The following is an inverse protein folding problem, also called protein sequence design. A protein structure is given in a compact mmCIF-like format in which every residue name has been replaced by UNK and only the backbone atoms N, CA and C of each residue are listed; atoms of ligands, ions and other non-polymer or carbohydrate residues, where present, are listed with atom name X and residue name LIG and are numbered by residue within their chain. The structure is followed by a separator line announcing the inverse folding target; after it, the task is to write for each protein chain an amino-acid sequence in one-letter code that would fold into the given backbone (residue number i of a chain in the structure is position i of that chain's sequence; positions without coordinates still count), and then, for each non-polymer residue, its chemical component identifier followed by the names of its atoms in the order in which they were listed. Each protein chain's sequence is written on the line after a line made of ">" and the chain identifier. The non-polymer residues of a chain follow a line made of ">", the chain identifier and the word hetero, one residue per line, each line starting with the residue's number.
data_IF_258767422714
#
_entry.id   IF_258767422714
#
_cell.length_a   1.000
_cell.length_b   1.000
_cell.length_c   1.000
_cell.angle_alpha   90.00
_cell.angle_beta   90.00
_cell.angle_gamma   90.00
#
_symmetry.space_group_name_H-M   'P 1'
#
loop_
_entity.id
_entity.type
_entity.pdbx_description
1 polymer ?
#
# COMPACT_ATOMS: atom_id res chain seq x y z
N UNK A 1 -6.31 -100.59 23.83
CA UNK A 1 -7.06 -100.33 22.51
C UNK A 1 -8.10 -98.84 22.64
N UNK A 2 -8.19 -97.84 21.53
CA UNK A 2 -8.81 -96.96 21.38
C UNK A 2 -10.45 -97.73 21.26
N UNK A 3 -10.64 -97.92 22.13
CA UNK A 3 -12.24 -97.75 22.04
C UNK A 3 -13.06 -96.71 21.50
N UNK A 4 -13.07 -96.89 20.73
CA UNK A 4 -14.03 -95.94 19.75
C UNK A 4 -15.47 -95.74 20.46
N UNK A 5 -15.59 -95.18 21.28
CA UNK A 5 -17.05 -95.00 22.03
C UNK A 5 -17.27 -93.22 21.55
N UNK A 6 -19.14 -93.32 21.94
CA UNK A 6 -19.45 -92.21 21.88
C UNK A 6 -18.83 -90.63 22.36
N UNK A 7 -18.42 -91.18 23.27
CA UNK A 7 -17.27 -89.86 24.25
C UNK A 7 -16.21 -89.28 23.15
N UNK A 8 -15.33 -90.04 22.20
CA UNK A 8 -14.80 -89.19 20.66
C UNK A 8 -15.82 -88.50 20.31
N UNK A 9 -16.93 -88.52 20.01
CA UNK A 9 -17.80 -87.28 19.47
C UNK A 9 -18.33 -86.41 20.01
N UNK A 10 -17.92 -87.28 21.41
CA UNK A 10 -18.52 -85.63 22.64
C UNK A 10 -17.16 -85.00 22.70
N UNK A 11 -15.98 -85.27 22.32
CA UNK A 11 -14.83 -84.70 23.08
C UNK A 11 -14.57 -83.45 21.49
N UNK A 12 -14.74 -84.30 20.25
CA UNK A 12 -14.30 -83.74 19.12
C UNK A 12 -15.59 -82.38 18.60
N UNK A 13 -16.83 -82.27 19.09
CA UNK A 13 -18.09 -81.40 19.45
C UNK A 13 -17.24 -80.80 20.61
N UNK A 14 -17.06 -81.16 22.04
CA UNK A 14 -16.33 -79.88 22.80
C UNK A 14 -15.19 -78.88 22.46
N UNK A 15 -14.58 -79.66 21.47
CA UNK A 15 -13.14 -78.97 21.05
C UNK A 15 -13.97 -77.52 19.98
N UNK A 16 -14.85 -78.24 18.49
CA UNK A 16 -15.46 -77.15 17.91
C UNK A 16 -16.16 -75.89 19.20
N UNK A 17 -17.01 -76.52 19.61
CA UNK A 17 -17.74 -75.33 20.28
C UNK A 17 -16.19 -74.52 21.17
N UNK A 18 -15.30 -74.93 22.00
CA UNK A 18 -14.38 -74.34 22.39
C UNK A 18 -13.51 -73.56 22.00
N UNK A 19 -12.88 -73.71 20.64
CA UNK A 19 -12.22 -73.57 19.05
C UNK A 19 -13.35 -71.89 18.76
N UNK A 20 -14.96 -72.37 18.82
CA UNK A 20 -15.82 -71.21 18.36
C UNK A 20 -15.92 -70.33 19.31
N UNK A 21 -15.78 -70.76 20.66
CA UNK A 21 -16.32 -69.98 21.91
C UNK A 21 -14.93 -68.69 22.14
N UNK A 22 -13.39 -69.75 21.55
CA UNK A 22 -12.19 -68.80 21.69
C UNK A 22 -11.88 -68.14 20.39
N UNK A 23 -12.90 -68.12 19.27
CA UNK A 23 -13.01 -67.17 18.00
C UNK A 23 -13.79 -66.03 18.37
N UNK A 24 -14.38 -66.14 18.70
CA UNK A 24 -15.71 -64.96 19.30
C UNK A 24 -15.24 -64.73 19.99
N UNK A 25 -14.61 -64.86 21.76
CA UNK A 25 -14.03 -64.16 22.75
C UNK A 25 -12.44 -63.13 22.35
N UNK A 26 -11.58 -64.33 21.84
CA UNK A 26 -10.13 -63.30 22.07
C UNK A 26 -10.13 -63.31 20.06
N UNK A 27 -10.36 -63.70 19.29
CA UNK A 27 -10.11 -63.41 18.17
C UNK A 27 -10.36 -62.43 17.35
N UNK A 28 -11.65 -62.53 17.34
CA UNK A 28 -12.28 -61.32 17.07
C UNK A 28 -12.23 -59.80 17.58
N UNK A 29 -11.76 -59.65 18.70
CA UNK A 29 -11.94 -58.49 19.33
C UNK A 29 -10.50 -58.19 19.21
N UNK A 30 -9.51 -59.18 19.45
CA UNK A 30 -7.56 -58.73 18.85
C UNK A 30 -7.75 -57.89 17.83
N UNK A 31 -7.97 -59.00 16.58
CA UNK A 31 -8.36 -58.19 15.57
C UNK A 31 -9.22 -57.05 14.95
N UNK A 32 -10.17 -57.13 15.59
CA UNK A 32 -10.74 -55.20 15.80
C UNK A 32 -10.00 -54.28 16.45
N UNK A 33 -9.42 -54.92 17.90
CA UNK A 33 -8.46 -53.58 18.21
C UNK A 33 -7.14 -53.15 17.76
N UNK A 34 -6.39 -54.57 16.79
CA UNK A 34 -5.85 -54.00 15.66
C UNK A 34 -5.63 -53.20 14.46
N UNK A 35 -6.78 -53.65 14.10
CA UNK A 35 -7.42 -52.45 13.07
C UNK A 35 -7.92 -51.16 13.07
N UNK A 36 -8.65 -50.99 15.10
CA UNK A 36 -8.97 -49.53 14.72
C UNK A 36 -7.52 -48.89 15.49
N UNK A 37 -6.45 -49.19 16.03
CA UNK A 37 -4.93 -48.96 15.83
C UNK A 37 -4.45 -48.66 14.76
N UNK A 38 -4.14 -49.01 14.05
CA UNK A 38 -3.99 -49.42 12.45
C UNK A 38 -4.69 -48.06 11.86
N UNK A 39 -5.81 -47.95 12.14
CA UNK A 39 -6.68 -47.19 11.19
C UNK A 39 -6.64 -45.52 12.08
N UNK A 40 -6.35 -45.92 13.63
CA UNK A 40 -6.31 -44.25 14.20
C UNK A 40 -5.20 -44.09 13.70
N UNK A 41 -3.87 -44.92 13.55
CA UNK A 41 -2.60 -44.30 12.93
C UNK A 41 -2.35 -43.42 11.95
N UNK A 42 -2.96 -44.32 11.04
CA UNK A 42 -3.25 -44.18 9.29
C UNK A 42 -3.97 -42.58 9.24
N UNK A 43 -5.20 -42.25 10.21
CA UNK A 43 -5.73 -41.52 10.34
C UNK A 43 -5.06 -39.90 10.48
N UNK A 44 -4.10 -40.84 11.76
CA UNK A 44 -3.40 -39.29 12.69
C UNK A 44 -2.52 -38.91 11.13
N UNK A 45 -1.69 -39.82 10.71
CA UNK A 45 -0.60 -39.65 9.98
C UNK A 45 -1.15 -38.86 8.71
N UNK A 46 -2.53 -38.96 8.05
CA UNK A 46 -3.33 -38.08 6.67
C UNK A 46 -3.51 -37.17 7.36
N UNK A 47 -4.06 -36.71 8.63
CA UNK A 47 -4.22 -35.28 8.82
C UNK A 47 -3.01 -34.41 9.47
N UNK A 48 -2.15 -35.02 9.93
CA UNK A 48 -0.90 -34.54 10.21
C UNK A 48 -0.28 -34.20 8.62
N UNK A 49 -0.35 -35.02 7.55
CA UNK A 49 -0.13 -34.65 6.17
C UNK A 49 -0.66 -33.35 5.66
N UNK A 50 -2.09 -33.79 5.87
CA UNK A 50 -2.65 -32.54 5.67
C UNK A 50 -2.64 -31.04 5.80
N UNK A 51 -2.37 -31.23 7.42
CA UNK A 51 -2.15 -30.04 7.87
C UNK A 51 -1.30 -29.15 7.82
N UNK A 52 0.00 -30.27 7.06
CA UNK A 52 1.37 -29.53 6.84
C UNK A 52 1.19 -28.83 5.64
N UNK A 53 0.53 -29.34 4.84
CA UNK A 53 0.38 -29.14 3.25
C UNK A 53 -0.36 -27.35 3.41
N UNK A 54 -1.51 -27.69 4.58
CA UNK A 54 -2.54 -26.20 4.25
C UNK A 54 -1.59 -25.21 4.79
N UNK A 55 -0.57 -25.53 5.85
CA UNK A 55 0.44 -24.77 6.77
C UNK A 55 1.54 -24.34 5.89
N UNK A 56 2.29 -25.21 4.74
CA UNK A 56 3.01 -24.51 3.68
C UNK A 56 2.14 -23.88 2.69
N UNK A 57 0.92 -23.94 1.93
CA UNK A 57 0.32 -23.27 1.33
C UNK A 57 -0.45 -22.01 1.64
N UNK A 58 -0.57 -21.94 3.43
CA UNK A 58 -0.72 -20.52 3.99
C UNK A 58 0.51 -19.70 3.98
N UNK A 59 1.87 -20.16 4.01
CA UNK A 59 2.96 -20.09 4.27
C UNK A 59 3.08 -19.18 3.18
N UNK A 60 3.04 -19.54 2.00
CA UNK A 60 3.34 -19.37 0.76
C UNK A 60 2.11 -18.39 -0.06
N UNK A 61 1.43 -18.58 0.31
CA UNK A 61 0.15 -17.49 0.15
C UNK A 61 0.47 -16.22 1.26
N UNK A 62 0.96 -16.17 2.42
CA UNK A 62 1.20 -15.04 3.06
C UNK A 62 2.48 -14.29 2.47
N UNK A 63 3.80 -15.08 2.09
CA UNK A 63 4.87 -14.69 1.92
C UNK A 63 4.23 -13.70 0.21
N UNK A 64 3.33 -14.87 -0.82
CA UNK A 64 3.49 -13.82 -1.70
C UNK A 64 2.14 -12.70 -1.85
N UNK A 65 1.95 -13.01 -0.83
CA UNK A 65 0.88 -11.01 -0.55
C UNK A 65 2.01 -10.21 -0.25
N UNK A 66 2.64 -10.66 1.07
CA UNK A 66 4.05 -9.71 1.63
C UNK A 66 4.61 -9.12 0.23
N UNK A 67 5.30 -9.88 -0.26
CA UNK A 67 6.03 -9.34 -1.60
C UNK A 67 5.09 -8.95 -2.70
N UNK A 68 3.81 -8.79 -2.52
CA UNK A 68 2.53 -8.08 -3.64
C UNK A 68 2.54 -6.63 -3.08
N UNK A 69 1.99 -6.54 -1.52
CA UNK A 69 2.31 -5.33 -1.00
C UNK A 69 3.28 -4.37 -1.05
N UNK A 70 4.29 -4.89 -0.67
CA UNK A 70 5.78 -4.11 -0.47
C UNK A 70 6.07 -3.62 -1.99
N UNK A 71 5.69 -4.50 -3.47
CA UNK A 71 5.68 -3.93 -4.58
C UNK A 71 4.68 -2.73 -5.01
N UNK A 72 3.59 -3.13 -4.23
CA UNK A 72 2.62 -1.84 -4.51
C UNK A 72 2.98 -0.76 -3.64
N UNK A 73 3.46 -0.72 -2.51
CA UNK A 73 4.07 0.45 -1.53
C UNK A 73 5.14 1.33 -2.58
N UNK A 74 5.97 0.72 -2.63
CA UNK A 74 7.22 0.98 -3.39
C UNK A 74 7.02 2.04 -4.57
N UNK A 75 5.72 1.38 -5.54
CA UNK A 75 5.51 1.45 -6.94
C UNK A 75 4.25 3.07 -6.62
N UNK A 76 3.66 3.03 -4.93
CA UNK A 76 2.76 4.16 -4.95
C UNK A 76 3.39 5.08 -4.00
N UNK A 77 4.84 4.97 -3.29
CA UNK A 77 5.74 5.93 -3.00
C UNK A 77 6.24 6.48 -3.83
N UNK A 78 6.74 6.15 -5.45
CA UNK A 78 7.52 6.38 -6.70
C UNK A 78 6.70 7.22 -6.99
N UNK A 79 5.25 7.24 -7.33
CA UNK A 79 4.26 7.73 -7.87
C UNK A 79 3.70 9.31 -7.26
N UNK A 80 3.63 8.99 -6.11
CA UNK A 80 3.95 10.33 -4.80
C UNK A 80 4.76 11.34 -4.88
N UNK A 81 5.66 10.43 -5.36
CA UNK A 81 7.05 11.07 -5.48
C UNK A 81 7.31 11.72 -6.48
N UNK A 82 7.10 11.75 -7.93
CA UNK A 82 6.88 12.42 -8.99
C UNK A 82 6.04 13.12 -9.17
N UNK A 83 4.07 13.11 -8.20
CA UNK A 83 3.36 13.96 -8.58
C UNK A 83 3.91 15.32 -7.39
N UNK A 84 4.81 15.03 -6.40
CA UNK A 84 5.19 16.05 -5.47
C UNK A 84 6.04 16.63 -6.23
N UNK A 85 7.30 16.36 -7.10
CA UNK A 85 8.03 16.94 -7.73
C UNK A 85 7.90 17.46 -9.20
N UNK A 86 6.26 17.18 -9.67
CA UNK A 86 5.97 17.93 -10.62
C UNK A 86 5.34 18.84 -9.96
N UNK A 87 4.64 18.97 -9.35
CA UNK A 87 3.53 19.82 -8.57
C UNK A 87 4.36 21.21 -8.21
N UNK A 88 5.56 20.56 -7.37
CA UNK A 88 6.85 21.48 -7.17
C UNK A 88 6.96 22.41 -8.40
N UNK A 89 7.52 21.75 -9.21
CA UNK A 89 7.98 22.56 -10.58
C UNK A 89 7.15 23.83 -10.82
N UNK A 90 5.51 23.06 -11.39
CA UNK A 90 4.61 24.09 -11.48
C UNK A 90 4.55 24.68 -10.61
N UNK A 91 4.18 24.75 -9.19
CA UNK A 91 4.01 26.11 -8.19
C UNK A 91 5.52 26.82 -8.32
N UNK A 92 6.44 26.80 -8.51
CA UNK A 92 7.57 27.38 -9.04
C UNK A 92 7.63 27.84 -10.14
N UNK A 93 7.19 27.57 -11.30
CA UNK A 93 7.20 28.10 -12.50
C UNK A 93 6.11 29.46 -12.57
N UNK A 94 4.76 28.86 -11.84
CA UNK A 94 3.59 30.09 -11.71
C UNK A 94 3.72 31.02 -10.90
N UNK A 95 4.87 31.10 -9.54
CA UNK A 95 5.34 31.83 -8.81
C UNK A 95 6.44 32.87 -9.89
N UNK A 96 7.29 32.32 -10.59
CA UNK A 96 8.21 32.86 -11.54
C UNK A 96 7.18 33.51 -12.19
N UNK A 97 6.49 32.94 -12.99
CA UNK A 97 5.61 33.66 -14.25
C UNK A 97 4.47 35.05 -13.49
N UNK A 98 4.78 34.78 -12.22
CA UNK A 98 3.68 36.02 -11.08
C UNK A 98 5.07 36.66 -10.86
N UNK A 99 5.74 36.63 -10.71
CA UNK A 99 6.98 37.70 -10.37
C UNK A 99 7.25 38.26 -11.56
N UNK A 100 7.72 37.66 -12.40
CA UNK A 100 8.00 38.05 -14.00
C UNK A 100 6.94 39.63 -14.11
N UNK A 101 5.68 39.17 -14.27
CA UNK A 101 4.57 40.14 -14.52
C UNK A 101 4.33 41.16 -13.51
N UNK A 102 4.53 40.68 -12.33
CA UNK A 102 4.49 41.77 -10.92
C UNK A 102 5.67 42.93 -11.76
N UNK A 103 7.06 42.43 -11.82
CA UNK A 103 8.07 43.28 -12.61
C UNK A 103 7.47 44.31 -13.32
N UNK A 104 7.11 43.36 -14.59
CA UNK A 104 7.20 44.26 -15.75
C UNK A 104 6.02 45.30 -15.74
N UNK A 105 4.57 44.85 -14.80
CA UNK A 105 3.98 46.30 -14.63
C UNK A 105 4.29 47.07 -13.59
N UNK A 106 5.44 47.30 -12.70
CA UNK A 106 5.86 47.95 -12.26
C UNK A 106 6.96 48.88 -12.78
N UNK A 107 7.30 48.70 -13.88
CA UNK A 107 8.44 49.07 -14.73
C UNK A 107 7.72 49.61 -15.48
N UNK A 108 6.20 49.29 -16.07
CA UNK A 108 5.23 49.98 -16.92
C UNK A 108 4.72 51.21 -16.04
N UNK A 109 4.65 51.31 -14.45
CA UNK A 109 3.82 52.30 -13.87
C UNK A 109 4.70 53.09 -13.44
N UNK A 110 6.33 52.64 -13.47
CA UNK A 110 7.38 54.24 -13.16
C UNK A 110 8.22 54.83 -14.28
N UNK A 111 7.48 53.60 -15.35
CA UNK A 111 7.92 54.73 -16.72
C UNK A 111 6.72 56.00 -16.72
N UNK A 112 5.26 55.59 -16.72
CA UNK A 112 4.20 56.23 -16.70
C UNK A 112 4.43 57.55 -15.90
N UNK A 113 4.56 57.03 -14.46
CA UNK A 113 4.74 58.20 -13.74
C UNK A 113 5.67 59.34 -14.30
N UNK A 114 6.83 58.50 -14.34
CA UNK A 114 8.15 59.20 -14.96
C UNK A 114 7.53 60.33 -15.96
N UNK A 115 7.02 59.99 -17.26
CA UNK A 115 6.68 60.66 -18.15
C UNK A 115 5.87 61.53 -17.33
N UNK A 116 4.97 62.00 -16.65
CA UNK A 116 3.74 62.36 -15.67
C UNK A 116 4.46 63.70 -15.25
N UNK A 117 5.61 63.23 -14.51
CA UNK A 117 6.53 64.22 -13.49
C UNK A 117 7.19 64.95 -14.23
N UNK A 118 7.72 64.71 -15.45
CA UNK A 118 8.89 65.35 -16.35
C UNK A 118 7.51 66.20 -16.78
N UNK A 119 6.47 65.95 -17.51
CA UNK A 119 5.21 66.89 -17.65
C UNK A 119 4.74 68.15 -17.15
N UNK A 120 4.35 67.87 -15.63
CA UNK A 120 4.26 68.97 -14.35
C UNK A 120 5.55 69.42 -14.52
N UNK A 121 6.84 69.29 -13.98
CA UNK A 121 8.35 70.13 -14.46
C UNK A 121 8.05 70.99 -15.40
N UNK A 122 7.76 70.31 -16.92
CA UNK A 122 7.91 71.27 -17.81
C UNK A 122 6.79 72.64 -17.53
N UNK A 123 5.68 72.21 -17.22
CA UNK A 123 4.48 73.48 -17.09
C UNK A 123 5.23 74.18 -15.92
N UNK A 124 5.10 73.60 -14.94
CA UNK A 124 5.89 74.56 -13.70
C UNK A 124 7.03 75.26 -14.29
N UNK A 125 7.58 74.73 -15.37
CA UNK A 125 9.27 75.54 -15.50
C UNK A 125 8.86 76.82 -16.71
N UNK A 126 8.04 76.38 -17.47
CA UNK A 126 7.20 77.41 -18.05
C UNK A 126 6.00 78.65 -17.12
N UNK A 127 5.48 78.02 -16.00
CA UNK A 127 5.17 79.02 -15.37
C UNK A 127 5.93 80.27 -14.54
N UNK A 128 7.10 79.21 -14.20
CA UNK A 128 8.25 80.27 -13.78
C UNK A 128 8.68 81.40 -14.27
N UNK A 129 8.85 80.41 -15.97
CA UNK A 129 9.58 81.70 -17.08
C UNK A 129 8.92 82.71 -17.20
N UNK A 130 7.68 82.51 -17.15
CA UNK A 130 6.32 83.32 -17.14
C UNK A 130 6.67 84.51 -15.96
N UNK A 131 6.31 84.26 -14.52
CA UNK A 131 6.63 84.82 -13.99
C UNK A 131 7.91 85.98 -13.86
N UNK A 132 8.91 84.71 -14.09
CA UNK A 132 10.43 85.76 -13.76
C UNK A 132 10.14 87.36 -15.13
N UNK A 133 9.84 86.80 -16.40
CA UNK A 133 9.31 87.80 -17.44
C UNK A 133 8.53 88.91 -17.17
N UNK A 134 7.26 88.42 -16.22
CA UNK A 134 6.50 89.45 -16.18
C UNK A 134 7.48 90.77 -14.61
N UNK A 135 8.31 90.07 -13.87
CA UNK A 135 9.14 90.56 -13.05
C UNK A 135 10.14 91.72 -13.59
N UNK A 136 10.69 91.30 -14.84
CA UNK A 136 11.80 91.51 -15.67
C UNK A 136 10.89 93.24 -16.29
N UNK A 137 10.00 92.96 -16.82
CA UNK A 137 9.36 94.01 -17.27
C UNK A 137 8.51 94.70 -17.11
N UNK A 138 7.86 94.10 -16.30
CA UNK A 138 7.22 95.41 -14.98
C UNK A 138 8.12 96.16 -14.65
N UNK A 139 9.69 95.80 -14.41
CA UNK A 139 11.07 96.74 -14.00
C UNK A 139 11.75 97.68 -15.18
N UNK A 140 11.89 97.21 -16.38
CA UNK A 140 11.92 98.41 -17.30
C UNK A 140 10.64 99.35 -17.61
N UNK A 141 9.79 99.65 -17.53
CA UNK A 141 8.58 100.45 -17.65
C UNK A 141 8.53 101.69 -15.83
N UNK A 142 9.47 101.30 -15.17
CA UNK A 142 9.81 102.40 -14.12
C UNK A 142 10.95 102.71 -14.56
N UNK A 143 11.35 103.87 -15.34
CA UNK A 143 12.76 104.56 -15.70
C UNK A 143 11.75 105.59 -16.42
#
# INVERSE_FOLDING_TARGET
>A
MLDIDWTLGVALISVIIFLWLLNKILFQPLGRFMEAREHGIRSDLDEAARLRQQAEAALTTYESALGATRREMAEQAAAVQRAMEAKQREIIEEARGRAGQMVAEAQATIGREVEGARAQLADQARELARLVVAKLMGREAVR
#
